data_IF_289716266497
#
_entry.id   IF_289716266497
#
_cell.length_a   1.000
_cell.length_b   1.000
_cell.length_c   1.000
_cell.angle_alpha   90.00
_cell.angle_beta   90.00
_cell.angle_gamma   90.00
#
_symmetry.space_group_name_H-M   'P 1'
#
loop_
_entity.id
_entity.type
_entity.pdbx_description
1 polymer ?
#
# COMPACT_ATOMS: atom_id res chain seq x y z
N UNK A 1 -38.27 -4.92 -0.49
CA UNK A 1 -37.58 -4.33 -0.13
C UNK A 1 -35.67 -4.97 -0.70
N UNK A 2 -35.08 -4.13 -1.09
CA UNK A 2 -34.31 -4.77 -2.69
C UNK A 2 -33.22 -5.53 -1.88
N UNK A 3 -32.76 -6.33 -2.32
CA UNK A 3 -31.47 -7.25 -2.32
C UNK A 3 -30.63 -7.17 -3.09
N UNK A 4 -29.67 -6.02 -2.52
CA UNK A 4 -28.79 -5.19 -3.53
C UNK A 4 -27.62 -6.19 -3.78
N UNK A 5 -27.58 -7.25 -4.58
CA UNK A 5 -26.16 -8.03 -5.22
C UNK A 5 -24.99 -7.28 -5.25
N UNK A 6 -23.91 -7.59 -4.39
CA UNK A 6 -22.86 -6.72 -4.61
C UNK A 6 -21.66 -7.93 -4.88
N UNK A 7 -21.60 -7.95 -6.16
CA UNK A 7 -20.52 -8.25 -7.27
C UNK A 7 -19.47 -7.66 -6.99
N UNK A 8 -17.98 -8.32 -6.86
CA UNK A 8 -16.87 -7.71 -7.17
C UNK A 8 -16.37 -7.91 -7.93
N UNK A 9 -16.67 -6.88 -9.11
CA UNK A 9 -16.09 -6.43 -10.62
C UNK A 9 -14.50 -5.88 -10.54
N UNK A 10 -13.88 -6.65 -11.24
CA UNK A 10 -12.38 -7.31 -11.68
C UNK A 10 -12.01 -5.36 -11.11
N UNK A 11 -10.96 -6.07 -10.69
CA UNK A 11 -9.88 -4.86 -9.86
C UNK A 11 -8.76 -4.81 -9.91
N UNK A 12 -8.22 -4.64 -11.46
CA UNK A 12 -7.06 -4.05 -11.52
C UNK A 12 -6.74 -2.90 -11.74
N UNK A 13 -6.05 -2.51 -10.58
CA UNK A 13 -5.73 -1.16 -9.76
C UNK A 13 -5.13 0.17 -10.89
N UNK A 14 -5.79 0.90 -11.12
CA UNK A 14 -5.75 2.34 -11.51
C UNK A 14 -4.28 2.85 -11.25
N UNK A 15 -3.72 2.91 -12.74
CA UNK A 15 -2.44 4.13 -12.52
C UNK A 15 -2.75 5.29 -11.99
N UNK A 16 -1.78 5.59 -11.61
CA UNK A 16 -1.92 7.10 -10.58
C UNK A 16 -2.41 8.21 -11.44
N UNK A 17 -3.43 9.06 -10.87
CA UNK A 17 -3.62 9.87 -12.08
C UNK A 17 -2.79 11.57 -11.87
N UNK A 18 -2.95 12.53 -12.81
CA UNK A 18 -1.95 13.53 -12.95
C UNK A 18 -1.93 13.95 -11.74
N UNK A 19 -0.91 14.93 -11.24
CA UNK A 19 -1.10 15.27 -9.89
C UNK A 19 -2.10 16.82 -9.81
N UNK A 20 -3.28 16.61 -9.12
CA UNK A 20 -4.28 17.67 -8.61
C UNK A 20 -3.60 17.40 -6.88
N UNK A 21 -2.90 19.01 -6.76
CA UNK A 21 -2.50 19.02 -5.06
C UNK A 21 -3.39 18.56 -3.68
N UNK A 22 -4.83 19.03 -4.17
CA UNK A 22 -5.26 19.12 -3.73
C UNK A 22 -6.06 17.05 -2.71
N UNK A 23 -5.55 16.65 -3.89
CA UNK A 23 -6.09 14.80 -3.93
C UNK A 23 -4.71 14.38 -3.43
N UNK A 24 -3.47 14.42 -3.30
CA UNK A 24 -2.52 14.06 -2.57
C UNK A 24 -2.56 14.12 -1.62
N UNK A 25 -2.79 15.42 -0.92
CA UNK A 25 -3.00 16.16 0.52
C UNK A 25 -4.09 14.95 1.40
N UNK A 26 -4.72 15.06 0.28
CA UNK A 26 -6.55 14.27 0.84
C UNK A 26 -5.71 12.53 1.39
N UNK A 27 -4.82 12.09 0.22
CA UNK A 27 -4.53 10.65 0.60
C UNK A 27 -3.41 10.52 1.75
N UNK A 28 -2.73 11.50 1.50
CA UNK A 28 -1.39 11.23 2.82
C UNK A 28 -1.88 11.93 3.88
N UNK A 29 -3.00 12.00 4.38
CA UNK A 29 -3.67 12.49 5.31
C UNK A 29 -4.93 11.23 5.74
N UNK A 30 -5.08 10.63 5.04
CA UNK A 30 -6.17 9.13 5.20
C UNK A 30 -4.99 8.18 5.41
N UNK A 31 -4.02 8.40 4.81
CA UNK A 31 -3.31 7.09 5.12
C UNK A 31 -2.54 7.42 6.38
N UNK A 32 -1.92 8.19 6.93
CA UNK A 32 -1.61 8.93 8.26
C UNK A 32 -2.70 8.31 9.52
N UNK A 33 -3.87 8.28 8.98
CA UNK A 33 -5.02 7.99 9.56
C UNK A 33 -5.70 6.70 10.21
N UNK A 34 -5.80 5.83 8.47
CA UNK A 34 -5.89 4.67 8.56
C UNK A 34 -5.34 4.07 8.72
N UNK A 35 -3.90 3.70 8.80
CA UNK A 35 -2.20 3.05 8.99
C UNK A 35 -2.30 3.21 10.77
N UNK A 36 -2.43 4.15 11.43
CA UNK A 36 -2.57 4.68 12.50
C UNK A 36 -3.42 4.41 13.40
N UNK A 37 -4.88 4.53 13.01
CA UNK A 37 -6.01 4.43 14.03
C UNK A 37 -7.04 3.41 13.25
N UNK A 38 -6.71 2.36 12.27
CA UNK A 38 -7.63 2.23 11.77
C UNK A 38 -8.61 2.55 10.96
N UNK A 39 -9.52 1.84 10.33
CA UNK A 39 -10.36 1.89 9.21
C UNK A 39 -11.30 2.52 9.70
N UNK A 40 -11.74 2.16 10.41
CA UNK A 40 -13.38 2.37 10.85
C UNK A 40 -13.59 3.77 11.70
N UNK A 41 -12.25 3.93 12.57
CA UNK A 41 -12.06 5.49 13.14
C UNK A 41 -11.71 6.37 12.86
N UNK A 42 -12.04 6.65 11.32
CA UNK A 42 -12.08 7.78 10.51
C UNK A 42 -13.00 8.04 9.89
N UNK A 43 -13.50 9.50 9.81
CA UNK A 43 -14.78 9.64 9.43
C UNK A 43 -14.15 10.39 7.76
N UNK A 44 -14.71 10.75 6.80
CA UNK A 44 -14.79 11.69 5.88
C UNK A 44 -14.74 12.92 5.86
N UNK A 45 -15.78 12.95 7.07
CA UNK A 45 -15.90 14.41 7.71
C UNK A 45 -14.70 15.48 8.49
N UNK A 46 -14.59 14.36 9.49
CA UNK A 46 -13.20 14.52 10.52
C UNK A 46 -11.81 14.84 9.01
N UNK A 47 -12.08 14.65 8.68
CA UNK A 47 -10.86 14.45 7.40
C UNK A 47 -11.03 15.74 6.96
N UNK A 48 -12.11 16.16 6.06
CA UNK A 48 -12.55 17.42 5.35
C UNK A 48 -12.46 18.34 6.44
N UNK A 49 -12.45 18.22 7.55
CA UNK A 49 -12.34 19.08 9.34
C UNK A 49 -10.59 19.57 9.02
N UNK A 50 -10.02 18.47 9.28
CA UNK A 50 -8.55 18.53 9.71
C UNK A 50 -7.56 19.18 7.99
N UNK A 51 -8.02 18.89 7.17
CA UNK A 51 -7.96 19.41 5.79
C UNK A 51 -8.24 20.60 5.55
N UNK A 52 -9.07 21.44 6.34
CA UNK A 52 -9.56 22.85 5.67
C UNK A 52 -10.62 22.91 4.84
N UNK A 53 -11.10 22.20 4.22
CA UNK A 53 -11.61 21.78 2.80
C UNK A 53 -13.03 21.23 3.24
N UNK A 54 -13.92 21.54 1.95
CA UNK A 54 -15.18 21.73 2.07
C UNK A 54 -15.71 20.47 1.88
N UNK A 55 -16.81 19.37 2.66
CA UNK A 55 -17.04 17.80 2.46
C UNK A 55 -17.38 17.83 0.95
N UNK A 56 -18.13 18.88 0.26
CA UNK A 56 -18.17 18.84 -1.11
C UNK A 56 -16.90 18.40 -2.35
N UNK A 57 -15.88 19.20 -1.80
CA UNK A 57 -14.42 19.18 -2.41
C UNK A 57 -14.03 18.12 -1.88
N UNK A 58 -13.94 16.90 -0.86
CA UNK A 58 -13.63 16.08 -0.53
C UNK A 58 -14.50 15.09 -1.40
N UNK A 59 -15.71 14.96 -1.06
CA UNK A 59 -16.20 13.97 -1.86
C UNK A 59 -16.36 13.86 -3.67
N UNK A 60 -16.19 15.24 -3.85
CA UNK A 60 -15.50 15.32 -5.58
C UNK A 60 -14.39 14.56 -5.90
N UNK A 61 -13.12 14.61 -4.97
CA UNK A 61 -12.04 13.73 -5.26
C UNK A 61 -12.30 12.27 -4.92
N UNK A 62 -12.76 12.19 -3.81
CA UNK A 62 -13.22 10.47 -3.34
C UNK A 62 -14.79 10.29 -3.07
N UNK A 63 -15.96 10.16 -3.67
CA UNK A 63 -17.26 9.42 -3.96
C UNK A 63 -17.22 8.67 -2.17
N UNK A 64 -16.81 7.86 -2.02
CA UNK A 64 -16.81 7.37 -0.78
C UNK A 64 -15.65 6.86 -0.05
N UNK A 65 -15.28 6.65 1.17
CA UNK A 65 -14.23 6.19 2.20
C UNK A 65 -13.39 4.76 1.86
N UNK A 66 -14.09 4.05 1.01
CA UNK A 66 -13.84 3.11 0.13
C UNK A 66 -12.32 3.34 -0.72
N UNK A 67 -13.29 4.32 -1.62
CA UNK A 67 -12.18 5.01 -2.83
C UNK A 67 -10.90 5.14 -2.64
N UNK A 68 -11.11 5.89 -1.39
CA UNK A 68 -9.73 6.77 -0.75
C UNK A 68 -9.12 5.56 -0.44
N UNK A 69 -9.61 4.87 0.70
CA UNK A 69 -9.02 3.95 0.63
C UNK A 69 -7.70 2.99 -0.53
N UNK A 70 -8.47 2.54 -1.42
CA UNK A 70 -7.77 2.40 -2.48
C UNK A 70 -7.07 3.33 -3.25
N UNK A 71 -7.21 4.48 -3.40
CA UNK A 71 -5.66 5.09 -3.20
C UNK A 71 -4.90 5.14 -2.47
N UNK A 72 -4.89 5.32 -1.44
CA UNK A 72 -4.15 5.29 -0.08
C UNK A 72 -3.12 3.96 -0.30
N UNK A 73 -3.94 2.75 -0.49
CA UNK A 73 -3.54 1.47 -0.96
C UNK A 73 -2.58 1.39 -2.09
N UNK A 74 -2.71 2.24 -3.06
CA UNK A 74 -2.28 2.45 -4.50
C UNK A 74 -1.14 2.97 -3.94
N UNK A 75 -1.26 4.11 -3.59
CA UNK A 75 0.34 4.86 -2.84
C UNK A 75 0.63 4.17 -2.33
N UNK A 76 0.83 3.87 -1.10
CA UNK A 76 1.88 2.98 -0.63
C UNK A 76 2.25 2.00 -0.94
N UNK A 77 1.46 1.22 -2.40
CA UNK A 77 2.04 0.37 -2.93
C UNK A 77 3.48 0.77 -4.18
N UNK A 78 2.73 1.87 -4.28
CA UNK A 78 3.75 2.96 -5.51
C UNK A 78 4.71 3.13 -4.75
N UNK A 79 5.05 3.55 -3.66
CA UNK A 79 6.64 3.82 -3.11
C UNK A 79 7.13 2.42 -2.68
N UNK A 80 6.22 1.63 -2.13
CA UNK A 80 7.15 0.12 -1.82
C UNK A 80 7.88 -0.36 -3.05
N UNK A 81 7.20 -0.03 -4.59
CA UNK A 81 8.22 -0.78 -5.63
C UNK A 81 9.08 0.30 -5.76
N UNK A 82 8.75 1.65 -5.73
CA UNK A 82 10.01 3.28 -6.09
C UNK A 82 11.06 2.12 -5.73
N UNK A 83 10.96 2.05 -3.56
CA UNK A 83 12.06 1.76 -2.81
C UNK A 83 12.85 0.57 -3.39
N UNK A 84 11.98 -0.90 -3.66
CA UNK A 84 12.64 -2.00 -3.74
C UNK A 84 13.63 -1.55 -4.77
N UNK A 85 12.81 -1.39 -5.97
CA UNK A 85 14.01 -0.79 -7.52
C UNK A 85 14.93 0.32 -6.92
N UNK A 86 15.17 1.30 -6.15
CA UNK A 86 16.13 2.01 -6.51
C UNK A 86 17.17 0.82 -5.50
N UNK A 87 16.85 0.22 -4.68
CA UNK A 87 17.67 -0.44 -3.00
C UNK A 87 18.52 -1.43 -4.42
N UNK A 88 17.73 -2.17 -5.63
CA UNK A 88 17.73 -3.06 -6.34
C UNK A 88 18.54 -2.26 -7.41
N UNK A 89 18.55 -1.38 -7.53
CA UNK A 89 19.88 -0.39 -8.74
C UNK A 89 21.13 0.13 -8.17
N UNK A 90 20.62 0.47 -6.25
CA UNK A 90 21.96 1.03 -6.01
C UNK A 90 22.69 -0.35 -5.61
N UNK A 91 22.72 -1.51 -5.28
CA UNK A 91 23.44 -2.23 -4.97
C UNK A 91 23.51 -3.78 -6.19
N UNK A 92 23.99 -3.00 -7.38
CA UNK A 92 23.88 -4.64 -8.86
C UNK A 92 24.80 -5.31 -7.67
N UNK A 93 24.70 -6.62 -8.03
CA UNK A 93 25.37 -8.11 -7.69
C UNK A 93 26.07 -7.87 -6.45
N UNK A 94 25.68 -6.86 -5.51
CA UNK A 94 26.01 -7.07 -4.27
C UNK A 94 24.85 -7.87 -3.04
N UNK A 95 25.05 -8.80 -3.36
CA UNK A 95 23.97 -9.66 -1.90
C UNK A 95 23.81 -8.88 -0.72
N UNK A 96 25.22 -8.98 0.07
CA UNK A 96 24.64 -8.82 1.68
C UNK A 96 23.93 -7.03 1.14
N UNK A 97 24.30 -6.29 0.79
CA UNK A 97 24.64 -5.04 1.04
C UNK A 97 22.75 -4.68 0.52
N UNK A 98 22.75 -5.02 -0.65
CA UNK A 98 20.78 -5.47 -0.82
C UNK A 98 20.02 -6.07 -0.29
N UNK A 99 20.24 -7.39 0.59
CA UNK A 99 19.54 -8.38 1.42
C UNK A 99 19.50 -7.06 2.55
N UNK A 100 20.06 -6.40 3.37
CA UNK A 100 20.46 -5.58 4.52
C UNK A 100 19.14 -4.21 4.17
N UNK A 101 19.51 -3.59 3.16
CA UNK A 101 18.74 -2.56 2.42
C UNK A 101 17.48 -2.93 2.59
N UNK A 102 17.03 -4.16 1.89
CA UNK A 102 15.78 -4.48 1.70
C UNK A 102 14.92 -4.85 3.40
N UNK A 103 15.78 -5.53 4.02
CA UNK A 103 15.26 -6.02 5.20
C UNK A 103 15.07 -4.70 6.05
N UNK A 104 15.57 -3.57 6.52
CA UNK A 104 15.68 -1.94 6.31
C UNK A 104 14.63 -1.66 5.83
N UNK A 105 14.36 -1.85 4.76
CA UNK A 105 13.17 -0.78 4.33
C UNK A 105 11.65 -1.52 4.60
N UNK A 106 12.05 -3.12 4.45
CA UNK A 106 10.65 -3.74 5.05
C UNK A 106 10.56 -3.32 6.23
N UNK A 107 11.26 -2.90 7.54
CA UNK A 107 10.65 -2.90 8.63
C UNK A 107 10.20 -1.19 8.70
N UNK A 108 10.42 -0.47 7.76
CA UNK A 108 10.01 0.85 7.74
C UNK A 108 8.63 0.74 7.28
N UNK A 109 8.43 0.29 6.79
CA UNK A 109 7.26 -0.33 5.79
C UNK A 109 6.33 -0.95 6.70
N UNK A 110 6.74 -1.93 7.61
CA UNK A 110 5.77 -2.74 8.39
C UNK A 110 5.52 -1.57 9.75
N UNK A 111 6.34 -0.36 9.81
CA UNK A 111 6.25 -0.01 11.36
C UNK A 111 4.77 1.34 10.89
N UNK A 112 4.59 1.40 9.81
CA UNK A 112 3.46 2.22 9.02
C UNK A 112 1.99 1.69 9.88
N UNK A 113 1.98 0.69 9.43
CA UNK A 113 0.55 0.19 9.62
C UNK A 113 0.52 -0.42 10.85
N UNK A 114 -0.55 0.00 12.02
CA UNK A 114 -0.51 -0.49 12.92
C UNK A 114 -1.80 -1.99 12.82
N UNK A 115 -1.73 -2.46 14.30
CA UNK A 115 -2.58 -3.63 14.29
C UNK A 115 -3.94 -3.36 14.25
N UNK A 116 -4.47 -1.88 14.73
CA UNK A 116 -6.12 -1.92 14.20
C UNK A 116 -6.61 -1.94 13.03
N UNK A 117 -5.91 -0.98 11.90
CA UNK A 117 -6.09 -1.47 10.57
C UNK A 117 -6.17 -2.36 9.97
N UNK A 118 -4.69 -3.60 10.34
CA UNK A 118 -4.94 -4.86 9.65
C UNK A 118 -6.16 -5.50 10.40
N UNK A 119 -6.54 -5.18 11.41
CA UNK A 119 -7.53 -5.99 11.77
C UNK A 119 -9.18 -5.41 11.02
N UNK A 120 -9.17 -4.37 11.35
CA UNK A 120 -10.24 -3.91 10.28
C UNK A 120 -10.09 -4.56 8.60
N UNK A 121 -9.28 -4.50 8.00
CA UNK A 121 -9.07 -5.03 6.88
C UNK A 121 -9.60 -6.36 6.76
N UNK A 122 -9.11 -7.24 7.62
CA UNK A 122 -9.65 -8.97 7.63
C UNK A 122 -10.83 -8.53 8.16
N UNK A 123 -11.72 -8.18 8.67
CA UNK A 123 -12.94 -8.09 9.33
C UNK A 123 -14.51 -7.65 8.48
N UNK A 124 -13.77 -6.33 7.64
CA UNK A 124 -14.71 -5.41 6.91
C UNK A 124 -14.15 -5.74 5.66
N UNK A 125 -12.94 -5.57 4.84
CA UNK A 125 -13.00 -5.89 3.74
C UNK A 125 -11.53 -7.08 3.32
N UNK A 126 -11.83 -8.32 3.73
CA UNK A 126 -11.02 -9.59 3.69
C UNK A 126 -10.86 -9.64 2.07
N UNK A 127 -11.95 -9.33 1.09
CA UNK A 127 -11.47 -8.94 -0.25
C UNK A 127 -10.01 -8.28 -0.85
N UNK A 128 -10.11 -7.10 -0.25
CA UNK A 128 -9.12 -5.51 -0.03
C UNK A 128 -7.78 -6.50 0.71
N UNK A 129 -8.16 -7.43 1.71
CA UNK A 129 -6.64 -8.10 2.37
C UNK A 129 -5.80 -8.37 1.57
N UNK A 130 -6.92 -10.00 0.96
CA UNK A 130 -6.37 -10.48 0.22
C UNK A 130 -5.81 -10.08 -1.21
N UNK A 131 -6.40 -9.08 -1.85
CA UNK A 131 -5.50 -8.07 -2.53
C UNK A 131 -4.49 -7.68 -2.08
N UNK A 132 -4.51 -7.03 -0.95
CA UNK A 132 -3.07 -6.53 -0.37
C UNK A 132 -1.58 -7.33 -0.14
N UNK A 133 -2.19 -8.89 0.24
CA UNK A 133 -1.40 -9.96 0.83
C UNK A 133 -1.27 -10.23 -0.51
N UNK A 134 -2.10 -10.51 -1.90
CA UNK A 134 -1.53 -11.03 -3.36
C UNK A 134 -0.71 -10.28 -4.18
N UNK A 135 -0.34 -8.85 -3.73
CA UNK A 135 0.30 -7.79 -4.34
C UNK A 135 1.43 -7.56 -3.54
N UNK A 136 1.83 -7.80 -2.34
CA UNK A 136 2.88 -7.94 -1.29
C UNK A 136 4.01 -9.51 -2.03
N UNK A 137 2.77 -10.24 -1.65
CA UNK A 137 3.57 -11.62 -2.43
C UNK A 137 4.32 -11.72 -3.98
N UNK A 138 3.50 -10.96 -4.94
CA UNK A 138 4.06 -10.49 -6.38
C UNK A 138 5.24 -10.03 -5.96
N UNK A 139 5.10 -8.73 -5.40
CA UNK A 139 6.30 -7.68 -5.18
C UNK A 139 7.66 -8.36 -5.04
N UNK A 140 7.32 -9.05 -3.31
CA UNK A 140 8.60 -10.26 -3.05
C UNK A 140 8.99 -11.44 -4.04
N UNK A 141 8.42 -11.57 -4.83
CA UNK A 141 8.84 -13.19 -5.94
C UNK A 141 9.48 -12.13 -7.07
N UNK A 142 8.87 -11.24 -6.89
CA UNK A 142 9.62 -10.30 -8.43
C UNK A 142 11.15 -9.46 -8.54
N UNK A 143 11.14 -9.09 -6.87
CA UNK A 143 12.16 -8.62 -6.53
C UNK A 143 13.41 -9.34 -5.66
N UNK A 144 13.11 -10.62 -4.91
CA UNK A 144 13.56 -11.50 -4.56
C UNK A 144 14.19 -12.86 -4.93
N UNK A 145 12.81 -12.89 -5.88
CA UNK A 145 13.35 -14.43 -6.69
C UNK A 145 14.96 -14.12 -7.53
N UNK A 146 14.92 -13.37 -8.53
CA UNK A 146 16.19 -12.63 -9.51
C UNK A 146 17.51 -12.61 -7.88
N UNK A 147 17.14 -11.80 -6.82
CA UNK A 147 18.05 -11.83 -5.68
C UNK A 147 18.81 -13.28 -5.00
N UNK A 148 17.85 -14.14 -4.87
CA UNK A 148 18.10 -15.61 -4.47
C UNK A 148 19.29 -15.97 -5.38
N UNK A 149 18.71 -15.87 -6.48
CA UNK A 149 19.97 -16.77 -7.83
C UNK A 149 21.10 -15.84 -7.49
N UNK A 150 21.33 -14.16 -7.57
CA UNK A 150 22.23 -14.18 -7.56
C UNK A 150 23.17 -14.94 -6.30
N UNK A 151 22.43 -14.50 -4.90
CA UNK A 151 23.08 -15.00 -4.01
C UNK A 151 23.50 -16.66 -3.28
N UNK A 152 23.20 -17.47 -4.60
CA UNK A 152 23.29 -18.39 -5.19
C UNK A 152 24.43 -18.51 -5.67
N UNK A 153 24.53 -17.76 -6.94
CA UNK A 153 25.80 -17.51 -7.87
C UNK A 153 27.31 -17.22 -6.73
N UNK A 154 26.31 -15.99 -5.96
CA UNK A 154 27.80 -15.93 -4.92
C UNK A 154 28.16 -16.89 -3.99
N UNK A 155 27.67 -17.97 -3.87
CA UNK A 155 28.14 -19.23 -2.59
C UNK A 155 27.46 -18.39 -1.31
N UNK A 156 26.78 -17.21 -1.41
CA UNK A 156 26.06 -16.82 -0.22
C UNK A 156 24.80 -17.51 0.55
N UNK A 157 23.73 -17.97 -0.35
CA UNK A 157 22.61 -18.67 0.02
C UNK A 157 22.99 -20.59 -0.49
N UNK A 158 22.38 -21.45 0.01
CA UNK A 158 22.44 -22.83 -0.45
C UNK A 158 21.15 -23.13 -1.68
N UNK A 159 21.80 -23.91 -2.81
CA UNK A 159 20.21 -24.52 -2.92
C UNK A 159 20.31 -25.47 -1.94
N UNK A 160 18.66 -25.63 -1.83
CA UNK A 160 18.33 -26.35 -0.83
C UNK A 160 16.94 -27.77 -2.03
#
# INVERSE_FOLDING_TARGET
MITGDMTPAHKRWPRRPKRDPNRQRIVDAARTHFFSHGFRSVTMDDLAEELGISKKTLYAHFPGKFDLLEAVLADKFAGVEAALKEVTRAHPHDFPATLHELLAGTQRELDEIKPPFVRDMRQKAPDVFKLVERRRAALIQRYFGKFFVEGQRAGMVRKD
#
